data_IF_405074569902
#
_entry.id   IF_405074569902
#
_cell.length_a   1.000
_cell.length_b   1.000
_cell.length_c   1.000
_cell.angle_alpha   90.00
_cell.angle_beta   90.00
_cell.angle_gamma   90.00
#
_symmetry.space_group_name_H-M   'P 1'
#
loop_
_entity.id
_entity.type
_entity.pdbx_description
1 polymer ?
#
# COMPACT_ATOMS: atom_id res chain seq x y z
N UNK A 1 25.55 21.80 5.76
CA UNK A 1 25.76 22.28 4.71
C UNK A 1 24.12 21.57 4.16
N UNK A 2 23.34 22.64 3.65
CA UNK A 2 21.86 22.14 2.75
C UNK A 2 22.19 21.95 1.18
N UNK A 3 22.56 21.25 0.94
CA UNK A 3 22.83 20.64 -0.58
C UNK A 3 21.60 21.12 -1.37
N UNK A 4 20.29 20.45 -1.12
CA UNK A 4 18.92 20.89 -1.66
C UNK A 4 17.96 21.17 -1.05
N UNK A 5 17.00 22.14 -1.52
CA UNK A 5 15.44 22.59 -0.49
C UNK A 5 14.24 21.52 -1.14
N UNK A 6 13.26 21.78 -0.11
CA UNK A 6 12.03 20.86 -0.63
C UNK A 6 11.43 21.08 -1.56
N UNK A 7 11.20 20.60 -2.52
CA UNK A 7 10.61 20.51 -3.78
C UNK A 7 11.80 20.74 -5.31
N UNK A 8 12.89 20.89 -4.72
CA UNK A 8 14.39 21.03 -5.98
C UNK A 8 13.98 19.92 -6.87
N UNK A 9 14.21 20.00 -8.06
CA UNK A 9 14.57 18.86 -8.57
C UNK A 9 16.02 18.34 -8.70
N UNK A 10 16.17 17.31 -8.49
CA UNK A 10 17.55 16.40 -8.74
C UNK A 10 17.75 16.31 -9.92
N UNK A 11 18.78 17.02 -10.75
CA UNK A 11 19.49 17.00 -11.83
C UNK A 11 20.93 15.78 -11.41
N UNK A 12 21.46 15.69 -12.67
CA UNK A 12 22.39 14.42 -12.43
C UNK A 12 23.64 15.39 -11.60
N UNK A 13 23.71 16.82 -11.83
CA UNK A 13 25.13 17.47 -10.93
C UNK A 13 24.69 17.14 -9.85
N UNK A 14 23.52 17.72 -9.11
CA UNK A 14 22.90 17.69 -7.77
C UNK A 14 22.95 16.42 -7.10
N UNK A 15 22.85 14.91 -8.07
CA UNK A 15 22.58 14.07 -7.73
C UNK A 15 23.85 13.71 -7.27
N UNK A 16 25.29 14.03 -8.13
CA UNK A 16 26.56 13.86 -7.83
C UNK A 16 27.34 14.47 -6.83
N UNK A 17 26.36 16.12 -6.19
CA UNK A 17 27.26 16.75 -5.39
C UNK A 17 26.46 15.38 -3.88
N UNK A 18 25.22 15.44 -3.76
CA UNK A 18 25.14 14.24 -3.05
C UNK A 18 25.12 13.47 -2.57
N UNK A 19 25.45 12.33 -3.46
CA UNK A 19 26.64 11.56 -3.59
C UNK A 19 27.77 11.48 -3.07
N UNK A 20 28.72 12.47 -2.99
CA UNK A 20 29.82 12.97 -2.73
C UNK A 20 30.27 13.70 -1.30
N UNK A 21 28.61 14.04 -0.71
CA UNK A 21 28.43 14.26 0.71
C UNK A 21 28.25 12.93 1.73
N UNK A 22 28.53 11.85 0.91
CA UNK A 22 28.09 10.87 1.67
C UNK A 22 26.45 10.59 2.12
N UNK A 23 25.58 11.10 1.59
CA UNK A 23 24.44 10.97 2.18
C UNK A 23 23.74 9.38 1.85
N UNK A 24 23.44 8.80 2.26
CA UNK A 24 23.24 7.26 2.47
C UNK A 24 21.90 7.39 1.54
N UNK A 25 20.23 8.13 2.47
CA UNK A 25 19.29 8.22 1.99
C UNK A 25 18.57 9.55 1.93
N UNK A 26 17.62 9.51 0.83
CA UNK A 26 17.54 11.07 0.51
C UNK A 26 15.23 10.71 0.42
N UNK A 27 14.63 11.20 0.81
CA UNK A 27 13.19 11.40 0.82
C UNK A 27 13.01 12.23 -1.01
N UNK A 28 12.45 11.63 -1.88
CA UNK A 28 11.86 11.92 -2.96
C UNK A 28 10.44 11.80 -2.73
N UNK A 29 9.89 13.10 -3.53
CA UNK A 29 8.25 12.47 -3.98
C UNK A 29 8.28 11.44 -5.23
N UNK A 30 6.84 10.75 -5.11
CA UNK A 30 6.76 9.85 -6.07
C UNK A 30 5.32 9.32 -6.71
N UNK A 31 5.54 9.46 -7.75
CA UNK A 31 3.84 9.07 -8.63
C UNK A 31 2.94 8.24 -6.93
N UNK A 32 3.45 7.13 -6.43
CA UNK A 32 3.01 6.36 -5.22
C UNK A 32 2.30 7.51 -4.00
N UNK A 33 2.64 8.38 -3.71
CA UNK A 33 2.74 8.98 -2.60
C UNK A 33 2.09 10.55 -3.10
N UNK A 34 1.10 10.47 -4.61
CA UNK A 34 0.50 11.41 -5.10
C UNK A 34 -1.01 11.50 -4.73
N UNK A 35 -1.43 12.33 -4.29
CA UNK A 35 -3.28 12.84 -3.70
C UNK A 35 -3.81 13.62 -4.39
N UNK A 36 -3.26 13.87 -5.85
CA UNK A 36 -4.32 14.04 -6.76
C UNK A 36 -5.40 13.14 -7.12
N UNK A 37 -6.42 12.99 -7.21
CA UNK A 37 -7.86 12.28 -7.36
C UNK A 37 -7.52 11.49 -8.85
N UNK A 38 -7.82 12.51 -9.63
CA UNK A 38 -7.53 12.14 -11.34
C UNK A 38 -6.34 12.89 -12.11
N UNK A 39 -5.55 12.10 -11.88
CA UNK A 39 -3.99 11.78 -12.08
C UNK A 39 -2.74 12.12 -11.42
N UNK A 40 -1.61 12.69 -11.77
CA UNK A 40 -0.39 12.87 -11.09
C UNK A 40 -0.15 14.27 -11.41
N UNK A 41 0.26 15.24 -10.38
CA UNK A 41 1.22 16.16 -9.97
C UNK A 41 2.20 16.32 -10.61
N UNK A 42 2.93 17.22 -11.34
CA UNK A 42 4.19 17.64 -12.07
C UNK A 42 4.99 16.83 -10.91
N UNK A 43 5.28 17.92 -10.03
CA UNK A 43 6.70 17.85 -8.79
C UNK A 43 6.35 16.15 -8.24
N UNK A 44 5.41 15.40 -8.48
CA UNK A 44 5.27 13.50 -7.96
C UNK A 44 6.27 13.52 -9.18
N UNK A 45 5.68 13.47 -10.90
CA UNK A 45 6.43 12.73 -11.61
C UNK A 45 7.56 13.41 -12.12
N UNK A 46 8.23 14.33 -11.84
CA UNK A 46 9.44 15.06 -12.21
C UNK A 46 9.50 15.17 -13.74
N UNK A 47 10.99 15.07 -14.05
CA UNK A 47 11.22 14.78 -15.28
C UNK A 47 10.84 14.11 -15.98
N UNK A 48 10.35 14.53 -17.64
CA UNK A 48 9.72 13.97 -18.74
C UNK A 48 11.57 12.93 -19.04
N UNK A 49 11.26 11.56 -19.16
CA UNK A 49 12.78 11.03 -19.79
C UNK A 49 12.92 11.14 -21.21
N UNK A 50 12.18 11.73 -21.99
CA UNK A 50 11.86 11.04 -23.00
C UNK A 50 12.19 13.04 -24.05
N UNK A 51 12.18 13.96 -22.83
CA UNK A 51 12.47 15.65 -22.97
C UNK A 51 13.95 15.71 -22.22
N UNK A 52 14.06 15.26 -21.36
CA UNK A 52 15.07 15.97 -20.37
C UNK A 52 14.47 17.24 -19.37
N UNK A 53 13.06 17.51 -19.65
CA UNK A 53 13.11 19.02 -18.80
C UNK A 53 11.23 18.29 -18.26
N UNK A 54 10.93 19.11 -16.95
CA UNK A 54 10.12 18.61 -16.30
C UNK A 54 8.77 18.87 -17.05
N UNK A 55 8.33 17.75 -16.63
CA UNK A 55 7.28 16.99 -16.95
C UNK A 55 5.79 18.32 -17.69
N UNK A 56 5.46 18.33 -19.13
CA UNK A 56 4.11 19.00 -18.84
C UNK A 56 2.74 18.86 -18.56
N UNK A 57 2.01 19.46 -18.43
CA UNK A 57 0.51 19.44 -17.78
C UNK A 57 -0.49 18.93 -18.76
N UNK A 58 -0.90 17.85 -18.32
CA UNK A 58 -1.39 16.81 -19.37
C UNK A 58 -1.01 15.75 -20.16
N UNK A 59 0.59 15.66 -19.49
CA UNK A 59 1.05 14.55 -20.26
C UNK A 59 0.28 13.01 -20.18
N UNK A 60 0.84 12.19 -20.55
CA UNK A 60 -0.55 11.28 -20.32
C UNK A 60 0.83 10.07 -20.34
N UNK A 61 1.23 10.48 -19.14
CA UNK A 61 2.60 9.65 -18.18
C UNK A 61 1.98 8.41 -18.05
N UNK A 62 0.50 7.60 -18.05
CA UNK A 62 0.38 6.19 -17.53
C UNK A 62 0.31 5.91 -19.08
N UNK A 63 0.18 6.21 -20.35
CA UNK A 63 0.60 5.80 -21.11
C UNK A 63 1.91 5.30 -21.76
N UNK A 64 2.67 6.23 -21.36
CA UNK A 64 4.28 6.16 -21.45
C UNK A 64 4.54 5.28 -20.60
N UNK A 65 4.22 5.39 -19.19
CA UNK A 65 4.28 4.16 -18.66
C UNK A 65 3.99 2.95 -18.96
N UNK A 66 2.93 2.64 -19.36
CA UNK A 66 3.02 1.22 -19.90
C UNK A 66 3.35 0.49 -21.14
N UNK A 67 3.64 1.27 -22.03
CA UNK A 67 4.50 1.26 -23.10
C UNK A 67 6.20 0.92 -22.68
N UNK A 68 6.21 1.70 -21.79
CA UNK A 68 7.96 1.58 -21.34
C UNK A 68 7.95 0.07 -20.46
N UNK A 69 6.83 -0.53 -20.31
CA UNK A 69 7.01 -1.39 -19.33
C UNK A 69 6.25 -2.80 -20.40
N UNK A 70 5.59 -2.71 -21.32
CA UNK A 70 5.07 -3.83 -22.15
C UNK A 70 6.14 -3.84 -23.55
N UNK A 71 6.59 -2.70 -24.67
CA UNK A 71 7.46 -3.33 -25.48
C UNK A 71 8.86 -4.18 -24.81
N UNK A 72 9.62 -4.20 -23.85
CA UNK A 72 10.50 -4.48 -23.36
C UNK A 72 9.56 -6.27 -23.05
N UNK A 73 8.52 -6.23 -22.26
CA UNK A 73 7.93 -7.43 -22.07
C UNK A 73 7.85 -8.19 -22.71
N UNK A 74 7.18 -7.45 -24.12
CA UNK A 74 6.85 -8.42 -25.20
C UNK A 74 8.45 -8.93 -25.79
N UNK A 75 9.37 -8.23 -25.51
CA UNK A 75 10.70 -9.03 -26.36
C UNK A 75 11.07 -10.00 -25.25
N UNK A 76 11.22 -10.06 -24.46
CA UNK A 76 11.84 -10.91 -23.25
C UNK A 76 10.74 -12.31 -23.28
N UNK A 77 9.56 -11.91 -23.72
CA UNK A 77 8.96 -13.29 -23.57
C UNK A 77 9.82 -14.03 -25.38
N UNK A 78 9.85 -13.37 -26.27
CA UNK A 78 10.27 -13.89 -27.28
C UNK A 78 11.67 -14.53 -26.88
N UNK A 79 12.87 -14.04 -25.80
CA UNK A 79 13.96 -14.14 -25.97
C UNK A 79 14.24 -15.20 -25.02
N UNK A 80 13.31 -15.38 -24.13
CA UNK A 80 13.07 -16.25 -23.06
C UNK A 80 12.73 -17.89 -23.56
N UNK A 81 12.06 -17.57 -24.70
CA UNK A 81 11.58 -19.16 -25.09
C UNK A 81 12.81 -19.73 -25.69
N UNK A 82 13.68 -18.96 -26.27
CA UNK A 82 14.26 -19.46 -27.73
C UNK A 82 15.78 -20.21 -26.27
N UNK A 83 15.96 -19.25 -24.93
CA UNK A 83 16.97 -20.01 -23.96
C UNK A 83 16.53 -20.59 -22.83
N UNK A 84 15.38 -21.01 -23.13
CA UNK A 84 14.31 -21.58 -21.38
C UNK A 84 14.57 -23.28 -21.58
N UNK A 85 15.06 -23.86 -23.34
CA UNK A 85 15.87 -25.36 -23.22
C UNK A 85 16.73 -25.66 -22.60
N UNK A 86 17.69 -25.04 -22.37
CA UNK A 86 19.11 -25.08 -21.24
C UNK A 86 18.48 -24.87 -19.98
N UNK A 87 18.77 -26.09 -19.14
CA UNK A 87 18.20 -26.06 -17.84
C UNK A 87 19.17 -25.37 -17.07
N UNK A 88 19.21 -24.11 -16.41
CA UNK A 88 20.19 -24.02 -15.19
C UNK A 88 19.80 -24.80 -14.17
N UNK A 89 20.42 -25.74 -14.03
CA UNK A 89 20.32 -26.52 -13.35
C UNK A 89 21.10 -26.33 -11.65
N UNK A 90 20.66 -25.17 -11.49
CA UNK A 90 21.26 -24.86 -10.19
C UNK A 90 20.60 -23.42 -9.51
N UNK A 91 19.30 -22.66 -9.79
CA UNK A 91 18.74 -21.90 -9.33
C UNK A 91 17.60 -22.59 -9.27
N UNK A 92 16.94 -22.72 -7.96
CA UNK A 92 15.85 -23.01 -7.51
C UNK A 92 14.73 -22.83 -8.20
N UNK A 93 13.73 -23.49 -8.22
CA UNK A 93 12.20 -23.51 -9.10
C UNK A 93 11.18 -22.25 -8.89
N UNK A 94 12.05 -20.72 -9.23
CA UNK A 94 11.73 -19.83 -8.32
C UNK A 94 11.36 -19.69 -10.07
N UNK A 95 9.93 -18.75 -10.35
CA UNK A 95 9.81 -18.28 -11.72
C UNK A 95 10.54 -17.02 -12.25
N UNK A 96 11.18 -17.60 -13.07
CA UNK A 96 12.38 -16.49 -13.64
C UNK A 96 11.74 -15.98 -15.04
N UNK A 97 11.75 -14.50 -15.29
CA UNK A 97 11.62 -13.57 -16.51
C UNK A 97 10.66 -13.20 -16.16
N UNK A 98 8.90 -13.71 -16.95
CA UNK A 98 8.43 -12.36 -17.33
C UNK A 98 6.72 -13.30 -16.62
N UNK A 99 6.94 -14.69 -16.54
CA UNK A 99 6.33 -15.06 -15.85
C UNK A 99 5.94 -14.69 -14.61
N UNK A 100 6.91 -14.27 -13.69
CA UNK A 100 7.33 -13.74 -12.30
C UNK A 100 6.55 -12.12 -12.24
N UNK A 101 6.75 -11.58 -13.46
CA UNK A 101 6.14 -9.91 -13.64
C UNK A 101 4.91 -10.07 -13.94
N UNK A 102 4.62 -10.89 -14.37
CA UNK A 102 2.85 -10.96 -14.59
C UNK A 102 2.22 -11.81 -13.33
N UNK A 103 3.02 -12.63 -12.54
CA UNK A 103 2.60 -12.97 -11.65
C UNK A 103 2.07 -11.99 -10.64
N UNK A 104 2.98 -10.99 -10.18
CA UNK A 104 2.89 -9.97 -9.27
C UNK A 104 1.99 -8.80 -10.16
N UNK A 105 1.96 -8.38 -11.44
CA UNK A 105 0.87 -7.50 -11.77
C UNK A 105 -0.50 -7.63 -11.95
N UNK A 106 -0.55 -8.84 -11.79
CA UNK A 106 -1.89 -9.46 -11.39
C UNK A 106 -1.92 -9.65 -10.16
N UNK A 107 -0.98 -9.61 -9.02
CA UNK A 107 -1.27 -9.55 -8.13
C UNK A 107 -1.79 -11.11 -7.22
N UNK A 108 -1.12 -12.21 -7.91
CA UNK A 108 -2.04 -13.62 -7.35
C UNK A 108 -1.95 -13.75 -6.26
N UNK A 109 -2.74 -14.40 -5.84
CA UNK A 109 -3.33 -14.74 -4.03
C UNK A 109 -1.98 -15.59 -3.63
N UNK A 110 -1.49 -16.35 -4.37
CA UNK A 110 -0.58 -17.41 -4.02
C UNK A 110 0.44 -17.67 -5.06
N UNK A 111 1.48 -17.20 -4.81
CA UNK A 111 2.74 -16.60 -5.60
C UNK A 111 3.27 -17.99 -5.71
N UNK A 112 4.16 -18.53 -6.89
CA UNK A 112 4.64 -19.76 -6.76
C UNK A 112 6.25 -19.88 -5.89
N UNK A 113 6.33 -21.03 -5.08
CA UNK A 113 7.38 -21.10 -4.01
C UNK A 113 7.13 -19.64 -3.28
N UNK A 114 5.96 -19.88 -2.65
CA UNK A 114 5.37 -18.71 -1.26
C UNK A 114 6.68 -19.20 -0.47
N UNK A 115 7.15 -17.62 -0.01
CA UNK A 115 7.91 -18.04 1.20
C UNK A 115 7.16 -17.50 2.36
N UNK A 116 7.24 -18.49 3.58
CA UNK A 116 6.61 -18.23 5.22
C UNK A 116 7.28 -16.88 5.08
N UNK A 117 6.48 -15.89 5.79
CA UNK A 117 6.69 -14.97 6.38
C UNK A 117 5.84 -14.72 8.24
N UNK A 118 7.35 -13.93 8.71
CA UNK A 118 7.09 -13.93 10.22
C UNK A 118 5.58 -12.80 10.37
N UNK A 119 4.38 -13.21 10.90
CA UNK A 119 3.25 -12.55 11.25
C UNK A 119 3.85 -11.35 12.52
N UNK A 120 4.24 -11.32 13.63
CA UNK A 120 4.83 -10.96 14.60
C UNK A 120 6.12 -10.88 14.67
N UNK A 121 6.81 -9.75 15.44
CA UNK A 121 8.19 -9.85 15.53
C UNK A 121 8.71 -10.16 17.17
N UNK A 122 9.61 -11.38 17.33
CA UNK A 122 9.92 -12.06 18.48
C UNK A 122 11.26 -13.15 18.05
N UNK A 123 11.38 -13.78 19.16
CA UNK A 123 12.01 -14.91 19.27
C UNK A 123 11.54 -16.14 18.38
N UNK A 124 12.34 -16.78 17.45
CA UNK A 124 12.36 -17.83 16.99
C UNK A 124 12.82 -18.84 17.33
N UNK A 125 11.83 -20.06 18.11
CA UNK A 125 11.90 -21.53 18.40
C UNK A 125 11.39 -22.30 17.04
N UNK A 126 12.10 -23.39 16.70
CA UNK A 126 12.02 -24.56 15.80
C UNK A 126 12.11 -25.66 16.27
N UNK A 127 10.89 -26.34 16.36
CA UNK A 127 11.01 -28.07 16.52
C UNK A 127 10.35 -28.61 15.45
N UNK A 128 10.19 -30.21 15.87
CA UNK A 128 9.76 -31.16 14.59
C UNK A 128 8.44 -30.93 15.32
N UNK A 129 7.29 -31.05 14.16
CA UNK A 129 5.53 -30.91 14.29
C UNK A 129 5.63 -32.19 15.11
N UNK A 130 4.69 -32.18 16.48
CA UNK A 130 3.91 -33.54 17.27
C UNK A 130 3.06 -33.90 15.92
N UNK A 131 2.14 -33.10 15.65
CA UNK A 131 1.35 -33.43 14.35
C UNK A 131 1.58 -34.47 13.11
N UNK A 132 2.84 -33.42 12.43
CA UNK A 132 2.74 -34.00 10.66
C UNK A 132 4.53 -34.31 11.24
N UNK A 133 5.22 -35.87 10.81
CA UNK A 133 6.62 -35.88 11.39
C UNK A 133 7.47 -35.32 10.08
N UNK A 134 6.82 -35.07 8.54
CA UNK A 134 7.48 -33.91 7.74
C UNK A 134 7.45 -32.76 7.90
N UNK A 135 6.95 -31.98 8.47
CA UNK A 135 6.59 -30.72 9.31
C UNK A 135 7.64 -30.00 10.13
N UNK A 136 8.40 -29.17 10.05
CA UNK A 136 8.82 -28.36 11.03
C UNK A 136 8.10 -27.21 12.12
N UNK A 137 7.30 -27.09 13.28
CA UNK A 137 6.53 -26.29 14.10
C UNK A 137 7.78 -25.42 14.09
N UNK A 138 7.54 -23.88 13.56
CA UNK A 138 8.24 -22.51 14.22
C UNK A 138 7.01 -21.63 15.24
N UNK A 139 7.37 -21.58 16.21
CA UNK A 139 7.38 -21.25 17.18
C UNK A 139 7.88 -19.44 17.30
N UNK A 140 6.82 -18.51 17.41
CA UNK A 140 7.66 -17.28 17.23
C UNK A 140 6.76 -16.26 18.60
N UNK A 141 7.60 -16.27 19.48
CA UNK A 141 7.46 -15.42 21.29
C UNK A 141 7.50 -13.96 20.91
N UNK A 142 6.56 -13.16 21.21
CA UNK A 142 6.93 -11.88 21.15
C UNK A 142 6.69 -11.19 22.93
N UNK A 143 7.47 -11.13 23.19
CA UNK A 143 6.99 -10.63 24.93
C UNK A 143 7.21 -8.60 25.17
N UNK A 144 6.36 -8.03 25.39
CA UNK A 144 6.65 -6.66 25.58
C UNK A 144 5.91 -6.37 27.06
N UNK A 145 6.87 -5.41 27.87
CA UNK A 145 5.83 -4.82 28.93
C UNK A 145 5.02 -3.58 28.65
N UNK A 146 3.82 -4.16 29.07
CA UNK A 146 2.89 -2.93 29.02
C UNK A 146 2.62 -2.19 30.46
N UNK A 147 2.55 -0.77 30.04
CA UNK A 147 2.20 -0.06 31.00
C UNK A 147 1.00 0.58 31.36
N UNK A 148 -0.21 0.24 32.30
CA UNK A 148 -1.42 0.97 32.18
C UNK A 148 -1.19 2.13 33.04
N UNK A 149 -1.55 3.42 32.47
CA UNK A 149 -1.22 4.45 33.07
C UNK A 149 -2.76 5.42 33.96
N UNK A 150 -3.09 5.18 35.45
CA UNK A 150 -4.40 6.07 35.88
C UNK A 150 -3.27 7.23 36.60
N UNK A 151 -4.42 8.12 36.00
CA UNK A 151 -5.06 9.71 36.34
C UNK A 151 -5.34 9.68 37.65
N UNK A 152 -5.08 9.83 38.47
CA UNK A 152 -5.71 10.33 40.03
C UNK A 152 -5.49 11.72 39.65
N UNK A 153 -7.28 12.19 40.24
CA UNK A 153 -7.59 13.14 40.71
C UNK A 153 -7.14 13.73 42.45
N UNK A 154 -6.46 14.85 42.50
CA UNK A 154 -5.71 15.22 43.60
C UNK A 154 -7.08 14.89 44.90
N UNK A 155 -7.85 14.77 44.85
CA UNK A 155 -9.03 14.76 46.36
C UNK A 155 -9.02 13.01 46.63
N UNK A 156 -8.35 12.21 45.84
CA UNK A 156 -8.09 10.78 45.78
C UNK A 156 -7.58 9.68 46.13
N UNK A 157 -7.72 9.03 47.34
CA UNK A 157 -6.93 8.12 48.30
C UNK A 157 -6.67 7.20 47.62
N UNK A 158 -4.52 7.05 47.74
CA UNK A 158 -4.21 5.67 46.76
C UNK A 158 -4.21 4.48 48.00
N UNK A 159 -4.64 3.53 47.19
CA UNK A 159 -4.93 2.81 48.34
C UNK A 159 -3.46 1.32 47.47
N UNK A 160 -3.47 1.80 46.07
CA UNK A 160 -2.12 0.82 45.94
C UNK A 160 -1.14 1.09 47.08
N UNK A 161 -0.08 0.19 46.90
CA UNK A 161 1.50 0.71 47.69
C UNK A 161 2.10 0.66 46.06
N UNK A 162 3.20 1.00 46.53
CA UNK A 162 4.72 0.90 45.34
C UNK A 162 5.19 -0.30 45.36
N UNK A 163 5.80 -0.57 44.54
CA UNK A 163 6.06 -2.16 44.61
C UNK A 163 5.29 -3.28 44.05
N UNK A 164 3.87 -2.92 44.77
CA UNK A 164 3.37 -4.56 45.04
C UNK A 164 2.37 -5.14 43.58
N UNK A 165 2.43 -5.92 43.70
CA UNK A 165 1.31 -6.68 42.62
C UNK A 165 -0.43 -6.69 42.77
N UNK A 166 -0.88 -6.42 41.69
CA UNK A 166 -2.12 -6.34 41.89
C UNK A 166 -2.90 -6.85 40.78
N UNK A 167 -3.97 -7.71 41.55
CA UNK A 167 -4.97 -8.48 40.08
C UNK A 167 -5.93 -7.43 39.61
N UNK A 168 -5.94 -7.94 38.39
CA UNK A 168 -7.50 -7.64 37.39
C UNK A 168 -8.34 -7.50 38.29
N UNK A 169 -9.06 -6.02 38.40
CA UNK A 169 -10.20 -5.95 39.34
C UNK A 169 -10.07 -5.45 40.65
N UNK A 170 -8.60 -5.37 41.06
CA UNK A 170 -8.02 -4.85 42.57
C UNK A 170 -8.27 -3.30 42.57
N UNK A 171 -9.08 -2.37 43.57
CA UNK A 171 -9.11 -0.94 43.84
C UNK A 171 -7.69 -0.31 44.19
N UNK A 172 -7.35 0.21 43.18
CA UNK A 172 -5.97 0.96 43.27
C UNK A 172 -6.45 2.29 43.64
N UNK A 173 -7.36 2.99 43.46
CA UNK A 173 -7.60 4.30 43.94
C UNK A 173 -9.24 4.46 44.77
N UNK A 174 -9.57 4.77 45.63
CA UNK A 174 -11.17 5.49 46.41
C UNK A 174 -11.05 7.07 46.47
N UNK A 175 -12.63 6.98 46.33
CA UNK A 175 -13.22 8.73 46.97
C UNK A 175 -14.52 7.84 47.07
N UNK A 176 -14.93 8.24 48.14
CA UNK A 176 -16.47 7.67 48.97
C UNK A 176 -16.56 6.82 48.22
N UNK A 177 -17.59 6.80 47.74
CA UNK A 177 -18.44 5.68 46.61
C UNK A 177 -17.94 5.02 45.66
N UNK A 178 -16.77 6.22 44.60
CA UNK A 178 -16.06 5.69 43.85
C UNK A 178 -14.82 5.14 43.32
N UNK A 179 -14.44 4.01 42.99
CA UNK A 179 -13.46 3.17 42.83
C UNK A 179 -12.82 2.86 41.80
N UNK A 180 -11.36 3.73 41.14
CA UNK A 180 -10.44 2.98 40.19
C UNK A 180 -9.95 1.77 40.73
N UNK A 181 -10.49 0.80 39.86
CA UNK A 181 -10.28 -0.72 39.93
C UNK A 181 -8.84 -0.63 38.56
N UNK A 182 -7.46 -1.44 39.08
CA UNK A 182 -6.62 -2.23 37.77
C UNK A 182 -7.58 -2.95 36.52
N UNK A 183 -7.18 -2.47 35.35
CA UNK A 183 -7.57 -3.24 34.50
C UNK A 183 -6.73 -4.61 34.23
N UNK A 184 -5.80 -4.69 34.35
CA UNK A 184 -5.03 -5.64 34.07
C UNK A 184 -4.07 -6.05 35.29
N UNK A 185 -3.27 -7.34 35.68
CA UNK A 185 -2.83 -7.30 36.99
C UNK A 185 -1.48 -7.26 36.58
N UNK A 186 -0.44 -7.32 37.81
CA UNK A 186 1.09 -6.02 37.12
C UNK A 186 1.60 -5.40 38.53
N UNK A 187 3.08 -5.21 38.34
CA UNK A 187 3.44 -4.48 39.39
C UNK A 187 3.14 -3.10 39.26
N UNK A 188 2.83 -2.65 40.43
CA UNK A 188 2.53 -1.11 40.54
C UNK A 188 3.66 0.08 40.91
N UNK A 189 4.15 0.96 39.98
CA UNK A 189 4.73 1.63 40.75
C UNK A 189 3.45 3.37 41.28
N UNK A 190 3.97 4.04 41.85
CA UNK A 190 3.10 4.84 42.55
C UNK A 190 3.60 6.22 42.30
N UNK A 191 3.68 6.91 41.52
CA UNK A 191 4.45 8.43 41.09
C UNK A 191 3.24 9.49 42.10
N UNK A 192 3.58 10.00 43.21
CA UNK A 192 3.02 10.82 43.99
C UNK A 192 3.07 12.32 43.71
N UNK A 193 4.55 12.62 42.89
CA UNK A 193 3.98 13.81 42.38
C UNK A 193 3.60 14.26 41.34
N UNK A 194 3.68 13.57 40.11
CA UNK A 194 2.46 13.50 39.38
C UNK A 194 0.92 13.11 39.56
N UNK A 195 0.65 12.67 40.52
CA UNK A 195 -0.52 11.86 40.37
C UNK A 195 -1.42 11.04 39.78
N UNK A 196 -0.14 9.95 39.24
CA UNK A 196 -0.26 8.80 38.44
C UNK A 196 0.04 7.45 39.20
N UNK A 197 -0.87 6.29 38.83
CA UNK A 197 -0.23 4.72 39.04
C UNK A 197 0.14 4.27 37.84
N UNK A 198 0.86 3.68 38.08
CA UNK A 198 1.59 2.97 36.55
C UNK A 198 1.42 1.75 36.88
N UNK A 199 0.59 0.46 36.01
CA UNK A 199 0.64 -0.51 36.14
C UNK A 199 1.06 -1.92 35.39
N UNK A 200 2.71 -2.40 35.53
CA UNK A 200 3.06 -2.46 34.54
C UNK A 200 3.29 -4.19 34.60
N UNK A 201 2.64 -4.50 33.22
CA UNK A 201 2.39 -6.38 33.15
C UNK A 201 3.34 -6.57 31.95
N UNK A 202 3.52 -7.92 31.75
CA UNK A 202 4.28 -8.36 31.02
C UNK A 202 3.10 -9.27 29.67
N UNK A 203 2.79 -8.52 28.62
CA UNK A 203 2.06 -9.46 27.58
C UNK A 203 3.44 -9.87 26.34
N UNK A 204 2.18 -11.26 26.49
CA UNK A 204 3.24 -12.35 25.51
C UNK A 204 2.16 -12.64 24.50
N UNK A 205 2.72 -12.71 23.02
CA UNK A 205 1.97 -13.50 22.07
C UNK A 205 2.69 -14.37 21.13
N UNK A 206 2.31 -15.74 21.25
CA UNK A 206 3.03 -16.95 20.57
C UNK A 206 2.02 -16.79 19.25
N UNK A 207 3.50 -16.98 18.20
CA UNK A 207 2.49 -17.34 16.72
C UNK A 207 3.08 -18.92 16.70
N UNK A 208 2.86 -19.84 16.12
CA UNK A 208 2.63 -21.19 15.80
C UNK A 208 2.50 -21.07 14.68
N UNK A 209 3.47 -21.97 13.68
CA UNK A 209 3.79 -22.19 11.97
C UNK A 209 4.12 -23.61 11.94
N UNK A 210 3.21 -24.26 11.16
CA UNK A 210 4.16 -25.40 10.61
C UNK A 210 4.30 -25.37 8.86
N UNK A 211 5.65 -25.79 8.89
CA UNK A 211 6.93 -25.35 7.61
C UNK A 211 7.00 -26.72 7.41
N UNK A 212 7.08 -27.09 6.06
CA UNK A 212 7.53 -28.30 5.38
C UNK A 212 9.04 -28.26 5.66
N UNK A 213 9.50 -29.86 5.91
CA UNK A 213 11.13 -30.07 6.16
C UNK A 213 12.07 -29.76 5.14
N UNK A 214 11.04 -29.62 3.80
CA UNK A 214 11.72 -29.26 2.21
C UNK A 214 11.67 -27.78 2.21
N UNK A 215 11.71 -27.18 2.96
CA UNK A 215 11.54 -25.93 2.97
C UNK A 215 12.81 -25.32 3.40
N UNK A 216 13.48 -24.40 2.50
CA UNK A 216 15.07 -23.98 3.48
C UNK A 216 14.55 -22.67 4.57
N UNK A 217 14.83 -22.98 5.40
CA UNK A 217 14.77 -22.33 6.81
C UNK A 217 15.87 -21.28 6.38
N UNK A 218 15.71 -19.66 6.41
CA UNK A 218 16.89 -18.62 6.70
C UNK A 218 16.63 -18.46 8.03
N UNK A 219 16.22 -18.50 8.68
CA UNK A 219 16.11 -18.61 10.45
C UNK A 219 16.87 -19.39 10.82
N UNK A 220 17.97 -19.01 12.22
CA UNK A 220 17.85 -19.91 13.33
C UNK A 220 17.19 -19.89 15.12
N UNK A 221 17.39 -21.26 15.19
CA UNK A 221 17.04 -21.01 16.64
C UNK A 221 17.46 -20.28 17.58
N UNK A 222 15.89 -19.44 17.94
CA UNK A 222 16.87 -17.99 19.18
C UNK A 222 17.29 -16.89 18.25
N UNK A 223 16.58 -16.68 16.66
CA UNK A 223 17.00 -15.79 16.10
C UNK A 223 15.85 -15.02 16.23
N UNK A 224 16.16 -12.88 16.44
CA UNK A 224 14.97 -12.19 16.53
C UNK A 224 14.54 -11.69 15.00
N UNK A 225 13.40 -12.14 14.77
CA UNK A 225 12.71 -11.71 13.68
C UNK A 225 11.93 -10.54 14.07
N UNK A 226 11.41 -9.82 12.23
CA UNK A 226 10.70 -8.52 12.33
C UNK A 226 9.30 -9.21 11.85
N UNK A 227 8.34 -8.14 12.58
CA UNK A 227 7.11 -8.97 11.15
C UNK A 227 7.08 -8.55 10.13
N UNK A 228 6.89 -9.19 9.18
CA UNK A 228 6.87 -9.44 7.68
C UNK A 228 8.35 -9.96 7.24
N UNK A 229 9.47 -10.41 8.24
CA UNK A 229 10.51 -11.05 7.44
C UNK A 229 10.03 -12.27 6.86
N UNK A 230 11.16 -13.08 5.86
CA UNK A 230 10.96 -13.96 5.27
C UNK A 230 11.55 -15.50 6.40
N UNK A 231 11.12 -15.99 6.69
CA UNK A 231 11.33 -17.54 7.67
C UNK A 231 12.17 -18.26 6.65
N UNK A 232 11.38 -18.62 5.23
CA UNK A 232 11.87 -19.20 4.45
C UNK A 232 12.51 -18.93 2.72
N UNK A 233 13.68 -19.84 2.19
CA UNK A 233 13.41 -19.53 1.18
C UNK A 233 12.01 -19.02 -0.41
N UNK A 234 12.00 -18.57 -1.02
CA UNK A 234 10.75 -18.15 -2.10
C UNK A 234 10.46 -16.54 -2.22
N UNK A 235 9.31 -17.35 -2.94
CA UNK A 235 8.67 -15.64 -3.13
C UNK A 235 7.66 -14.95 -1.75
N UNK A 236 7.77 -13.49 -1.83
CA UNK A 236 6.65 -13.30 -0.98
C UNK A 236 5.71 -12.94 -1.67
N UNK A 237 4.71 -13.08 -0.81
CA UNK A 237 3.48 -12.34 -1.07
C UNK A 237 2.95 -11.28 -0.72
N UNK A 238 2.75 -10.10 -1.80
CA UNK A 238 2.34 -8.76 -1.87
C UNK A 238 0.83 -8.75 -0.72
N UNK A 239 0.47 -9.72 -0.83
CA UNK A 239 -1.60 -9.28 0.00
C UNK A 239 -1.06 -9.49 1.68
N UNK A 240 0.23 -10.54 1.77
CA UNK A 240 0.51 -10.53 3.24
C UNK A 240 1.49 -9.39 3.53
N UNK A 241 2.49 -9.13 2.65
CA UNK A 241 3.08 -7.85 3.15
C UNK A 241 2.04 -6.39 2.83
N UNK A 242 1.09 -6.40 2.61
CA UNK A 242 -0.07 -5.56 2.41
C UNK A 242 -0.33 -5.56 4.18
N UNK A 243 -0.78 -6.66 4.45
CA UNK A 243 -1.84 -6.71 5.82
C UNK A 243 -1.04 -6.52 6.66
N UNK A 244 0.77 -7.05 6.65
CA UNK A 244 1.30 -7.12 8.12
C UNK A 244 2.14 -5.66 8.10
N UNK A 245 2.78 -5.37 6.77
CA UNK A 245 3.80 -3.90 6.77
C UNK A 245 3.07 -3.03 5.94
N UNK A 246 2.12 -2.66 6.07
CA UNK A 246 1.10 -1.56 5.44
C UNK A 246 1.46 -1.80 4.07
N UNK A 247 0.96 -0.71 3.37
CA UNK A 247 1.14 -0.10 1.93
C UNK A 247 2.38 0.47 1.66
N UNK A 248 2.90 1.04 2.71
CA UNK A 248 4.24 1.44 1.45
C UNK A 248 5.02 0.44 1.14
N UNK A 249 5.47 -0.68 2.68
CA UNK A 249 6.24 -1.62 2.38
C UNK A 249 5.90 -2.77 0.85
N UNK A 250 4.93 -2.94 1.06
CA UNK A 250 3.84 -3.46 -0.44
C UNK A 250 4.15 -2.75 -1.64
N UNK A 251 4.13 -1.68 -1.70
CA UNK A 251 4.65 -0.84 -3.14
C UNK A 251 6.02 -1.11 -3.18
N UNK A 252 7.22 -0.88 -1.99
CA UNK A 252 8.77 -1.17 -2.65
C UNK A 252 8.69 -2.09 -2.83
N UNK A 253 8.13 -2.94 -2.42
CA UNK A 253 8.37 -4.43 -2.60
C UNK A 253 8.00 -4.68 -4.10
N UNK A 254 6.80 -4.46 -4.31
CA UNK A 254 6.45 -4.94 -5.91
C UNK A 254 7.17 -4.05 -6.91
N UNK A 255 7.89 -3.01 -6.65
CA UNK A 255 8.54 -1.85 -7.79
C UNK A 255 10.15 -2.67 -7.31
N UNK A 256 10.87 -3.26 -5.90
CA UNK A 256 11.70 -3.89 -6.04
C UNK A 256 11.88 -5.37 -6.66
N UNK A 257 10.55 -5.80 -6.46
CA UNK A 257 10.85 -7.18 -7.39
C UNK A 257 10.55 -6.69 -8.95
N UNK A 258 9.57 -5.88 -9.51
CA UNK A 258 9.89 -5.85 -10.83
C UNK A 258 10.59 -5.20 -11.15
N UNK A 259 11.36 -4.33 -10.73
CA UNK A 259 12.79 -3.99 -11.20
C UNK A 259 13.58 -5.10 -10.95
N UNK A 260 14.23 -6.12 -10.16
CA UNK A 260 15.02 -6.70 -10.30
C UNK A 260 14.91 -7.95 -11.49
N UNK A 261 13.30 -8.37 -11.74
CA UNK A 261 13.19 -8.87 -12.76
C UNK A 261 13.86 -8.04 -13.95
N UNK A 262 13.42 -7.14 -14.19
CA UNK A 262 13.66 -6.74 -15.81
C UNK A 262 15.33 -6.20 -15.64
N UNK A 263 15.61 -5.35 -14.67
CA UNK A 263 17.19 -5.54 -14.47
C UNK A 263 18.09 -6.66 -15.17
N UNK A 264 17.52 -8.03 -14.53
CA UNK A 264 18.76 -9.74 -14.44
C UNK A 264 18.30 -9.62 -16.46
N UNK A 265 17.49 -9.01 -16.98
CA UNK A 265 17.07 -9.52 -18.38
C UNK A 265 18.08 -8.01 -19.20
N UNK A 266 18.61 -7.72 -18.63
CA UNK A 266 19.75 -6.47 -19.42
C UNK A 266 18.42 -5.03 -19.73
N UNK A 267 17.21 -5.07 -19.34
CA UNK A 267 16.63 -3.77 -19.46
C UNK A 267 16.61 -3.05 -18.06
N UNK A 268 16.96 -1.64 -18.28
CA UNK A 268 17.02 -0.84 -17.61
C UNK A 268 15.50 0.39 -17.61
N UNK A 269 14.62 0.28 -16.83
CA UNK A 269 13.65 1.18 -16.80
C UNK A 269 13.40 1.71 -15.69
N UNK A 270 13.39 3.02 -15.81
CA UNK A 270 13.34 3.90 -14.44
C UNK A 270 12.12 3.54 -13.80
N UNK A 271 12.11 3.48 -12.34
CA UNK A 271 11.45 3.06 -11.03
C UNK A 271 9.76 4.04 -11.14
N UNK A 272 9.82 5.49 -11.71
CA UNK A 272 8.62 6.04 -11.88
C UNK A 272 7.79 5.26 -12.78
N UNK A 273 7.76 4.99 -13.94
CA UNK A 273 7.15 3.96 -14.79
C UNK A 273 6.54 2.69 -13.77
N UNK A 274 7.04 1.85 -13.32
CA UNK A 274 6.36 0.92 -12.52
C UNK A 274 5.64 1.88 -11.21
N UNK A 275 5.83 2.81 -10.61
CA UNK A 275 5.31 3.74 -9.33
C UNK A 275 4.16 3.88 -9.90
N UNK A 276 3.68 4.38 -10.99
CA UNK A 276 2.45 4.60 -11.97
C UNK A 276 1.71 3.49 -11.50
N UNK A 277 2.15 2.51 -12.24
CA UNK A 277 1.40 1.08 -12.54
C UNK A 277 0.77 0.74 -10.92
N UNK A 278 2.23 0.56 -10.31
CA UNK A 278 1.75 0.02 -8.82
C UNK A 278 0.05 1.15 -7.77
N UNK A 279 0.47 2.34 -8.04
CA UNK A 279 -0.04 2.94 -7.42
C UNK A 279 -1.87 3.08 -8.12
N UNK A 280 -1.81 2.76 -9.19
CA UNK A 280 -2.94 1.81 -9.57
C UNK A 280 -3.50 0.13 -9.23
N UNK A 281 -2.81 -0.34 -8.63
CA UNK A 281 -2.73 -1.54 -8.31
C UNK A 281 -3.05 -1.35 -6.65
N UNK A 282 -2.94 -0.31 -5.97
CA UNK A 282 -3.36 0.23 -4.74
C UNK A 282 -4.21 1.27 -4.69
N UNK A 283 -4.76 1.45 -5.57
CA UNK A 283 -5.82 2.83 -5.84
C UNK A 283 -6.88 2.58 -5.15
N UNK A 284 -7.58 1.05 -4.71
CA UNK A 284 -9.16 0.73 -4.10
C UNK A 284 -8.89 0.74 -2.80
N UNK A 285 -9.72 0.56 -1.72
CA UNK A 285 -9.92 0.67 -0.13
C UNK A 285 -11.11 -0.15 -0.12
N UNK A 286 -11.32 -1.26 0.56
CA UNK A 286 -12.38 -1.81 0.91
C UNK A 286 -12.91 -1.41 2.67
N UNK A 287 -14.30 -0.89 2.26
CA UNK A 287 -15.02 -0.64 3.65
C UNK A 287 -15.22 -1.95 4.67
N UNK A 288 -15.08 -1.56 5.99
CA UNK A 288 -15.16 -2.36 6.90
C UNK A 288 -15.82 -1.61 7.84
N UNK A 289 -16.17 -0.47 8.00
CA UNK A 289 -16.63 0.03 8.71
C UNK A 289 -17.44 1.64 8.21
N UNK A 290 -18.75 1.38 7.98
CA UNK A 290 -19.32 2.52 7.23
C UNK A 290 -19.40 3.81 7.82
N UNK A 291 -19.58 4.11 9.20
CA UNK A 291 -19.74 5.13 9.83
C UNK A 291 -20.86 5.86 9.40
N UNK A 292 -20.75 7.30 9.35
CA UNK A 292 -21.50 7.96 8.64
C UNK A 292 -21.46 8.73 6.79
N UNK A 293 -20.80 7.55 6.61
CA UNK A 293 -20.64 7.84 4.75
C UNK A 293 -21.93 6.71 4.23
N UNK A 294 -21.92 7.34 2.40
CA UNK A 294 -22.85 6.83 1.76
C UNK A 294 -22.62 5.18 1.58
N UNK A 295 -21.51 4.49 1.85
CA UNK A 295 -20.65 3.50 1.55
C UNK A 295 -21.61 2.09 2.45
N UNK A 296 -21.45 0.91 2.06
CA UNK A 296 -21.61 -0.16 2.95
C UNK A 296 -20.52 -0.94 3.07
N UNK A 297 -20.87 -1.84 4.35
CA UNK A 297 -19.30 -2.63 4.78
C UNK A 297 -19.01 -3.71 3.32
N UNK A 298 -17.71 -3.41 2.90
CA UNK A 298 -17.45 -4.28 1.98
C UNK A 298 -17.37 -3.91 0.90
N UNK A 299 -17.98 -2.62 0.33
CA UNK A 299 -17.80 -1.69 -0.91
C UNK A 299 -16.20 -1.32 -1.10
N UNK A 300 -16.41 -1.62 -2.58
CA UNK A 300 -14.60 -1.02 -2.69
C UNK A 300 -15.19 0.32 -3.38
N UNK A 301 -14.05 0.92 -2.47
CA UNK A 301 -13.78 2.62 -3.51
C UNK A 301 -12.67 3.03 -3.41
N UNK A 302 -12.67 4.06 -4.49
CA UNK A 302 -11.63 4.96 -4.37
C UNK A 302 -10.85 5.35 -3.10
N UNK A 303 -9.39 5.29 -2.73
CA UNK A 303 -8.92 5.26 -1.62
C UNK A 303 -8.81 7.15 -1.47
N UNK A 304 -8.79 8.06 -2.11
CA UNK A 304 -8.64 9.43 -2.08
C UNK A 304 -9.90 9.97 -2.26
N UNK A 305 -10.64 9.14 -2.40
CA UNK A 305 -12.44 9.97 -2.68
C UNK A 305 -12.91 9.94 -1.08
N UNK A 306 -12.16 8.34 -0.47
CA UNK A 306 -12.77 8.07 0.56
C UNK A 306 -12.18 8.75 1.92
N UNK A 307 -10.92 8.91 1.60
CA UNK A 307 -10.09 10.10 2.40
C UNK A 307 -10.62 11.34 2.57
N UNK A 308 -10.73 12.07 1.74
CA UNK A 308 -11.25 13.29 1.49
C UNK A 308 -12.67 13.11 2.28
N UNK A 309 -13.79 12.51 1.78
CA UNK A 309 -14.82 12.37 2.53
C UNK A 309 -14.61 12.18 4.06
N UNK A 310 -13.70 11.51 4.76
CA UNK A 310 -13.62 11.30 6.09
C UNK A 310 -12.83 12.52 6.31
N UNK A 311 -12.10 12.97 5.89
CA UNK A 311 -11.77 14.45 6.45
C UNK A 311 -12.74 15.15 6.54
N UNK A 312 -13.21 15.50 5.23
CA UNK A 312 -14.88 16.26 6.03
C UNK A 312 -15.76 15.99 6.76
N UNK A 313 -15.85 14.51 7.51
CA UNK A 313 -16.98 13.92 7.81
C UNK A 313 -16.12 14.38 9.44
N UNK A 314 -14.87 14.00 9.48
CA UNK A 314 -14.29 14.83 10.74
C UNK A 314 -14.17 16.45 11.27
N UNK A 315 -14.37 17.07 9.99
CA UNK A 315 -14.26 18.39 10.00
C UNK A 315 -15.85 18.79 10.61
N UNK A 316 -16.78 18.09 10.61
CA UNK A 316 -18.33 18.69 10.41
C UNK A 316 -18.66 17.40 12.21
N UNK A 317 -18.17 17.14 12.97
CA UNK A 317 -18.08 16.33 13.92
C UNK A 317 -18.99 14.72 13.75
N UNK A 318 -19.21 14.31 12.88
CA UNK A 318 -19.53 12.80 12.15
C UNK A 318 -18.24 12.00 12.44
N UNK A 319 -19.11 10.64 12.35
CA UNK A 319 -18.08 8.89 12.64
C UNK A 319 -17.30 9.04 10.68
N UNK A 320 -16.07 8.91 10.81
CA UNK A 320 -15.52 8.77 9.96
C UNK A 320 -15.64 7.11 9.42
N UNK A 321 -15.73 7.16 8.01
CA UNK A 321 -15.69 5.24 7.30
C UNK A 321 -14.05 4.87 7.96
N UNK A 322 -13.87 3.30 8.31
CA UNK A 322 -12.79 2.81 8.36
C UNK A 322 -12.95 2.03 7.39
N UNK A 323 -11.72 1.61 6.41
CA UNK A 323 -11.48 0.78 5.26
C UNK A 323 -10.27 0.15 5.76
N UNK A 324 -9.76 -0.92 4.63
CA UNK A 324 -8.71 -1.65 4.72
C UNK A 324 -8.31 -2.05 3.24
N UNK A 325 -6.89 -1.38 3.05
CA UNK A 325 -6.28 -1.62 1.96
C UNK A 325 -6.65 -2.82 1.12
N UNK A 326 -6.84 -2.99 -0.13
CA UNK A 326 -6.79 -3.68 -0.99
C UNK A 326 -5.94 -3.49 -2.67
N UNK A 327 -4.92 -4.81 -2.38
CA UNK A 327 -4.26 -5.17 -3.83
C UNK A 327 -4.86 -5.54 -4.60
N UNK A 328 -5.25 -5.13 -5.94
CA UNK A 328 -5.91 -5.23 -7.07
C UNK A 328 -5.10 -5.27 -7.97
N UNK A 329 -4.92 -6.77 -8.93
CA UNK A 329 -4.30 -7.17 -10.31
C UNK A 329 -4.77 -6.33 -11.34
N UNK A 330 -3.33 -5.81 -12.20
CA UNK A 330 -4.04 -4.65 -13.18
C UNK A 330 -5.27 -4.74 -13.77
N UNK A 331 -5.73 -6.84 -14.62
CA UNK A 331 -6.78 -6.82 -15.13
C UNK A 331 -7.92 -6.31 -14.37
N UNK A 332 -7.98 -6.55 -12.70
CA UNK A 332 -9.12 -6.66 -12.04
C UNK A 332 -9.28 -5.00 -11.52
N UNK A 333 -8.26 -3.82 -11.41
CA UNK A 333 -8.05 -2.51 -11.19
C UNK A 333 -8.40 -2.23 -12.74
N UNK A 334 -8.31 -2.69 -13.92
CA UNK A 334 -8.94 -1.91 -15.31
C UNK A 334 -10.85 -1.91 -15.34
N UNK A 335 -11.04 -3.48 -14.29
CA UNK A 335 -12.15 -3.59 -14.11
C UNK A 335 -13.05 -2.69 -13.40
N UNK A 336 -12.55 -2.38 -12.39
CA UNK A 336 -13.11 -1.51 -11.32
C UNK A 336 -12.91 -0.13 -11.67
N UNK A 337 -12.77 0.49 -12.96
CA UNK A 337 -12.18 1.76 -13.06
C UNK A 337 -13.98 2.56 -12.73
N UNK A 338 -14.20 3.91 -12.75
CA UNK A 338 -15.20 4.90 -12.38
C UNK A 338 -16.06 4.74 -13.71
N UNK A 339 -15.47 4.54 -14.91
CA UNK A 339 -16.24 4.42 -16.80
C UNK A 339 -16.56 3.21 -16.60
N UNK A 340 -18.06 3.24 -17.21
CA UNK A 340 -18.36 1.97 -17.73
C UNK A 340 -17.74 1.53 -19.15
N UNK A 341 -18.10 2.86 -19.40
CA UNK A 341 -17.38 2.62 -21.21
C UNK A 341 -15.80 2.26 -21.53
N UNK A 342 -14.92 2.73 -20.62
CA UNK A 342 -13.75 2.17 -20.39
C UNK A 342 -13.75 0.72 -20.12
N UNK A 343 -14.59 0.57 -19.13
CA UNK A 343 -14.78 -0.78 -18.56
C UNK A 343 -15.10 -1.74 -19.44
N UNK A 344 -15.90 -1.81 -20.26
CA UNK A 344 -16.48 -2.56 -20.98
C UNK A 344 -15.45 -2.72 -22.46
N UNK A 345 -14.81 -1.90 -22.54
CA UNK A 345 -14.02 -2.15 -23.44
C UNK A 345 -13.12 -3.24 -23.53
N UNK A 346 -12.64 -3.52 -22.11
CA UNK A 346 -11.38 -4.49 -21.53
C UNK A 346 -12.05 -6.18 -22.00
N UNK A 347 -12.72 -6.23 -20.82
CA UNK A 347 -13.47 -7.82 -20.96
C UNK A 347 -14.29 -7.29 -20.23
N UNK A 348 -15.54 -9.06 -20.05
CA UNK A 348 -16.97 -9.00 -19.65
C UNK A 348 -18.12 -7.73 -20.02
N UNK A 349 -17.66 -7.11 -21.40
CA UNK A 349 -18.49 -6.36 -21.72
C UNK A 349 -19.97 -6.25 -21.21
N UNK A 350 -20.47 -7.76 -21.37
CA UNK A 350 -22.10 -7.91 -21.03
C UNK A 350 -22.36 -7.77 -19.57
N UNK A 351 -21.58 -7.82 -18.62
CA UNK A 351 -21.37 -8.04 -17.02
C UNK A 351 -21.63 -6.37 -16.83
N UNK A 352 -20.59 -5.72 -17.25
CA UNK A 352 -20.80 -4.28 -16.71
C UNK A 352 -21.38 -3.33 -17.91
N UNK A 353 -22.33 -3.38 -18.94
CA UNK A 353 -23.27 -2.98 -19.39
C UNK A 353 -24.54 -3.00 -18.66
N UNK A 354 -25.10 -4.31 -18.12
CA UNK A 354 -26.10 -4.80 -17.50
C UNK A 354 -26.05 -4.25 -16.34
N UNK A 355 -25.07 -4.05 -15.93
CA UNK A 355 -24.73 -3.62 -14.19
C UNK A 355 -24.67 -1.97 -13.90
N UNK A 356 -24.09 -1.42 -15.40
CA UNK A 356 -24.52 0.10 -15.55
C UNK A 356 -25.88 0.59 -15.72
N UNK A 357 -26.88 -0.69 -16.71
CA UNK A 357 -27.74 0.08 -17.49
C UNK A 357 -28.84 -0.61 -15.70
N UNK A 358 -28.81 -1.29 -14.81
CA UNK A 358 -29.14 -1.44 -13.85
C UNK A 358 -29.27 -0.47 -12.69
N UNK A 359 -27.75 -0.40 -12.65
CA UNK A 359 -27.79 0.99 -11.86
C UNK A 359 -28.08 2.52 -12.32
N UNK A 360 -28.15 2.62 -13.43
CA UNK A 360 -28.17 4.12 -13.80
C UNK A 360 -27.15 4.58 -13.91
N UNK A 361 -25.91 4.70 -14.38
CA UNK A 361 -24.93 5.11 -13.74
C UNK A 361 -24.62 6.24 -14.82
N UNK A 362 -23.79 7.26 -14.97
CA UNK A 362 -23.70 8.07 -15.78
C UNK A 362 -22.00 8.04 -15.80
N UNK A 363 -21.67 8.48 -17.09
CA UNK A 363 -20.08 8.23 -17.35
C UNK A 363 -19.45 9.93 -16.94
N UNK A 364 -18.11 10.07 -16.24
CA UNK A 364 -17.70 11.35 -16.68
C UNK A 364 -16.94 11.75 -17.23
N UNK A 365 -16.31 10.67 -18.39
CA UNK A 365 -15.65 11.28 -19.40
C UNK A 365 -14.03 11.57 -18.51
N UNK A 366 -13.40 10.89 -17.87
CA UNK A 366 -12.26 11.63 -17.22
C UNK A 366 -11.10 11.03 -17.82
N UNK A 367 -11.60 9.75 -18.10
CA UNK A 367 -10.26 9.11 -18.93
C UNK A 367 -10.18 9.57 -20.35
N UNK A 368 -8.99 8.32 -21.22
CA UNK A 368 -8.92 8.75 -22.81
C UNK A 368 -9.93 7.64 -23.32
N UNK A 369 -9.76 6.59 -22.97
CA UNK A 369 -10.86 5.50 -23.56
C UNK A 369 -12.51 5.84 -23.73
N UNK A 370 -12.66 6.40 -22.97
CA UNK A 370 -14.28 7.13 -23.21
C UNK A 370 -14.56 8.10 -24.06
N UNK A 371 -13.53 8.84 -23.64
CA UNK A 371 -13.32 10.06 -25.22
C UNK A 371 -13.28 9.43 -26.12
N UNK A 372 -12.34 8.84 -26.65
CA UNK A 372 -12.10 8.32 -28.02
C UNK A 372 -13.32 7.32 -28.72
N UNK A 373 -13.49 6.57 -27.65
CA UNK A 373 -15.07 5.54 -28.07
C UNK A 373 -16.36 6.42 -28.67
N UNK A 374 -16.43 8.03 -27.91
CA UNK A 374 -17.40 8.93 -28.34
C UNK A 374 -17.11 9.85 -29.55
N UNK A 375 -15.88 9.87 -29.73
CA UNK A 375 -15.41 10.94 -30.60
C UNK A 375 -15.12 12.63 -30.16
N UNK A 376 -15.04 12.31 -28.74
CA UNK A 376 -14.29 13.57 -28.21
C UNK A 376 -12.77 13.78 -28.08
N UNK A 377 -12.35 15.09 -27.97
CA UNK A 377 -11.01 15.03 -27.52
C UNK A 377 -10.44 14.40 -26.56
N UNK A 378 -9.43 13.89 -26.64
CA UNK A 378 -8.86 13.48 -25.05
C UNK A 378 -8.49 13.85 -24.01
N UNK A 379 -8.75 13.72 -22.98
CA UNK A 379 -8.33 14.68 -21.81
C UNK A 379 -6.83 14.77 -21.59
N UNK A 380 -5.98 15.00 -22.56
CA UNK A 380 -4.42 14.70 -22.22
C UNK A 380 -3.74 15.49 -23.77
N UNK A 381 -2.34 15.84 -23.78
CA UNK A 381 -1.59 16.88 -24.89
C UNK A 381 -2.87 18.19 -24.95
N UNK A 382 -2.94 18.06 -26.54
CA UNK A 382 -3.59 19.25 -26.84
C UNK A 382 -4.89 19.80 -26.12
N UNK A 383 -5.72 18.07 -26.10
CA UNK A 383 -6.93 17.94 -25.57
C UNK A 383 -7.05 18.31 -24.39
N UNK A 384 -5.38 18.61 -23.66
CA UNK A 384 -6.16 19.29 -22.27
C UNK A 384 -6.36 20.50 -21.30
N UNK A 385 -7.56 20.58 -20.61
CA UNK A 385 -7.98 22.19 -20.39
C UNK A 385 -7.41 21.65 -18.88
N UNK A 386 -6.78 23.04 -18.50
CA UNK A 386 -6.67 23.36 -17.06
C UNK A 386 -7.71 23.04 -16.52
N UNK A 387 -8.13 22.90 -15.16
CA UNK A 387 -9.30 22.49 -14.32
C UNK A 387 -10.68 22.19 -14.78
N UNK A 388 -10.73 21.22 -15.75
CA UNK A 388 -12.04 20.47 -16.84
C UNK A 388 -12.72 20.14 -16.12
N UNK A 389 -11.98 19.40 -14.73
CA UNK A 389 -12.27 18.42 -13.92
C UNK A 389 -12.85 19.04 -12.54
N UNK A 390 -12.42 19.70 -12.62
CA UNK A 390 -12.89 20.54 -10.68
C UNK A 390 -14.05 21.39 -10.75
N UNK A 391 -15.12 21.30 -9.60
CA UNK A 391 -16.22 21.25 -9.84
C UNK A 391 -16.51 23.13 -9.95
N UNK A 392 -17.20 23.56 -10.83
CA UNK A 392 -17.16 25.48 -10.96
C UNK A 392 -17.06 25.49 -9.23
N UNK A 393 -16.94 26.68 -8.40
CA UNK A 393 -16.87 27.34 -7.43
C UNK A 393 -18.38 27.85 -8.08
N UNK A 394 -19.66 27.76 -6.98
CA UNK A 394 -20.89 28.62 -7.31
C UNK A 394 -20.84 30.51 -7.36
N UNK A 395 -20.03 30.14 -8.72
CA UNK A 395 -19.90 31.96 -8.81
C UNK A 395 -19.53 32.03 -10.30
N UNK A 396 -18.66 30.88 -10.77
CA UNK A 396 -17.82 30.88 -12.41
C UNK A 396 -18.76 31.19 -12.96
N UNK A 397 -19.21 32.01 -14.34
CA UNK A 397 -19.76 31.75 -15.06
C UNK A 397 -19.56 30.92 -16.30
N UNK A 398 -19.84 30.11 -17.13
CA UNK A 398 -20.13 28.94 -17.75
C UNK A 398 -19.45 30.02 -19.08
N UNK A 399 -17.83 29.55 -18.88
CA UNK A 399 -17.19 29.08 -20.34
C UNK A 399 -18.19 28.05 -21.43
N UNK A 400 -18.61 29.73 -22.46
CA UNK A 400 -18.96 27.38 -23.70
C UNK A 400 -18.32 27.21 -24.23
N UNK A 401 -17.82 26.00 -24.32
CA UNK A 401 -17.20 25.65 -24.85
C UNK A 401 -17.32 25.56 -26.13
N UNK A 402 -16.19 25.88 -27.36
CA UNK A 402 -16.08 26.68 -28.34
C UNK A 402 -17.08 25.62 -29.29
N UNK A 403 -17.66 25.72 -29.90
CA UNK A 403 -18.59 25.39 -30.83
C UNK A 403 -17.76 24.52 -31.95
N UNK A 404 -17.74 23.41 -31.97
CA UNK A 404 -17.04 22.81 -33.34
C UNK A 404 -17.88 22.57 -34.56
N UNK A 405 -17.93 24.10 -35.14
CA UNK A 405 -18.71 24.17 -36.69
C UNK A 405 -17.34 23.82 -37.45
N UNK A 406 -17.45 22.56 -37.52
CA UNK A 406 -16.47 21.79 -38.68
C UNK A 406 -16.80 22.70 -39.73
N UNK A 407 -15.93 23.34 -40.47
CA UNK A 407 -15.92 24.07 -42.04
C UNK A 407 -16.24 23.37 -42.89
N UNK A 408 -17.45 23.99 -43.80
CA UNK A 408 -17.35 23.76 -45.13
C UNK A 408 -16.33 23.18 -46.19
#
# INVERSE_FOLDING_TARGET
EVLAERDDVITHELARQIALAGVKEVKLRSPMTCELEHGICAKCYGIDLGRGEMVDLGAAVGIVAAQSIGEPGTQLTLRTFHTGGVASAGSSDITTGLPRVEEIFEARKQPKGEAVVAEISGVVHVSQSEKYADMRELRIEHAEMIHDEYAIPEDWKFVAKDETEVQAGDVIATKEKATIVAQHGGRVAVEKKEHKIIVSYEQREEIIMDIPNTSRLLVKEGAHVEAGMPLTEGSLNPHRILKIQGRDACQMYLMTEVQKVYRSQGQNIHDKHFEVIIRKMLSKVQVTRPGDTKYLPGDVVDRLEIRKMNEQLVADGKSPARFSEVLLGVTKASLSTDSFLSASSFQHTIKVLAGAAIGSTTDPLYGLKENVIIGKLIPAGTGFIHGRFTQPDAGSAQEELPDTTVGD
#
